data_IF_540124183517
#
_entry.id   IF_540124183517
#
_cell.length_a   1.000
_cell.length_b   1.000
_cell.length_c   1.000
_cell.angle_alpha   90.00
_cell.angle_beta   90.00
_cell.angle_gamma   90.00
#
_symmetry.space_group_name_H-M   'P 1'
#
loop_
_entity.id
_entity.type
_entity.pdbx_description
1 polymer ?
#
# COMPACT_ATOMS: atom_id res chain seq x y z
N UNK A 1 28.51 15.41 -16.68
CA UNK A 1 27.47 15.76 -17.16
C UNK A 1 26.98 16.35 -15.87
N UNK A 2 26.36 17.54 -15.65
CA UNK A 2 25.74 17.75 -14.47
C UNK A 2 24.32 17.58 -14.46
N UNK A 3 23.82 16.90 -13.56
CA UNK A 3 22.32 16.94 -13.35
C UNK A 3 21.15 18.42 -13.63
N UNK A 4 20.26 18.06 -14.22
CA UNK A 4 19.35 19.25 -14.51
C UNK A 4 18.45 19.16 -13.94
N UNK A 5 17.72 19.99 -12.57
CA UNK A 5 17.25 19.63 -11.66
C UNK A 5 16.19 20.98 -12.16
N UNK A 6 16.88 22.32 -12.73
CA UNK A 6 16.69 23.34 -12.68
C UNK A 6 14.58 23.30 -13.70
N UNK A 7 13.95 24.18 -13.30
CA UNK A 7 12.60 24.53 -13.91
C UNK A 7 11.76 22.84 -13.48
N UNK A 8 12.33 21.96 -12.74
CA UNK A 8 11.53 20.84 -12.76
C UNK A 8 10.69 21.09 -11.40
N UNK A 9 9.34 20.40 -11.66
CA UNK A 9 8.49 20.12 -10.35
C UNK A 9 8.47 18.82 -10.20
N UNK A 10 8.52 18.30 -8.34
CA UNK A 10 8.53 16.92 -8.28
C UNK A 10 7.57 16.68 -7.54
N UNK A 11 7.22 15.25 -7.25
CA UNK A 11 6.35 14.58 -6.19
C UNK A 11 6.98 13.24 -5.92
N UNK A 12 6.09 12.92 -4.61
CA UNK A 12 6.94 12.56 -3.31
C UNK A 12 5.65 10.69 -3.20
N UNK A 13 6.70 10.25 -3.49
CA UNK A 13 5.71 8.88 -2.47
C UNK A 13 6.88 8.23 -1.64
N UNK A 14 7.00 7.58 -0.15
CA UNK A 14 7.41 6.49 0.75
C UNK A 14 6.58 5.56 0.56
N UNK A 15 7.54 4.18 -0.10
CA UNK A 15 7.31 3.25 -0.13
C UNK A 15 8.07 2.23 1.20
N UNK A 16 7.93 0.77 1.18
CA UNK A 16 8.58 -0.04 2.23
C UNK A 16 9.07 -1.02 1.40
N UNK A 17 10.57 -1.76 1.53
CA UNK A 17 10.63 -2.91 1.36
C UNK A 17 12.11 -3.37 2.05
N UNK A 18 12.99 -4.13 1.38
CA UNK A 18 13.17 -4.84 2.45
C UNK A 18 15.04 -4.38 1.74
N UNK A 19 16.04 -4.29 2.56
CA UNK A 19 17.58 -4.25 1.95
C UNK A 19 17.89 -5.45 1.33
N UNK A 20 19.61 -5.63 0.86
CA UNK A 20 19.82 -6.96 0.46
C UNK A 20 20.31 -7.58 1.71
N UNK A 21 20.49 -7.26 3.06
CA UNK A 21 20.45 -8.50 4.27
C UNK A 21 19.10 -8.96 4.94
N UNK A 22 17.58 -8.40 3.93
CA UNK A 22 16.88 -8.46 4.71
C UNK A 22 15.92 -7.44 5.69
N UNK A 23 16.55 -6.57 5.70
CA UNK A 23 16.02 -5.45 6.74
C UNK A 23 14.87 -4.72 6.12
N UNK A 24 14.24 -4.11 6.91
CA UNK A 24 12.98 -3.05 6.60
C UNK A 24 13.93 -2.02 5.99
N UNK A 25 13.21 -1.21 5.10
CA UNK A 25 13.72 -0.19 4.92
C UNK A 25 12.62 0.64 4.54
N UNK A 26 12.57 2.46 4.56
CA UNK A 26 11.39 2.60 3.83
C UNK A 26 12.10 4.10 2.83
N UNK A 27 11.84 3.57 1.67
CA UNK A 27 12.33 4.39 0.58
C UNK A 27 11.57 5.65 0.14
N UNK A 28 11.95 6.64 -0.31
CA UNK A 28 11.50 8.04 -1.41
C UNK A 28 12.13 7.76 -2.40
N UNK A 29 10.55 7.30 -2.81
CA UNK A 29 10.62 7.89 -4.11
C UNK A 29 10.08 9.20 -5.03
N UNK A 30 11.26 9.78 -5.77
CA UNK A 30 10.67 11.11 -6.50
C UNK A 30 10.45 10.88 -8.01
N UNK A 31 9.40 11.96 -8.31
CA UNK A 31 9.10 11.46 -10.14
C UNK A 31 9.19 12.89 -9.86
N UNK A 32 8.89 13.70 -11.63
CA UNK A 32 9.03 14.98 -11.85
C UNK A 32 7.04 14.43 -12.21
N UNK A 33 6.66 16.18 -12.38
CA UNK A 33 5.03 16.91 -12.43
C UNK A 33 5.55 16.63 -14.25
N UNK A 34 4.97 16.54 -15.06
CA UNK A 34 5.16 16.65 -16.08
C UNK A 34 3.25 17.72 -16.94
N UNK A 35 2.42 17.46 -15.86
CA UNK A 35 1.39 17.95 -16.39
C UNK A 35 0.59 18.60 -14.87
N UNK A 36 -0.22 19.55 -15.13
CA UNK A 36 -0.88 19.63 -13.78
C UNK A 36 -2.69 20.49 -13.88
N UNK A 37 -3.20 20.33 -13.27
CA UNK A 37 -4.64 20.96 -13.42
C UNK A 37 -4.78 21.41 -11.84
N UNK A 38 -6.25 21.81 -11.42
CA UNK A 38 -6.27 22.00 -9.75
C UNK A 38 -6.50 20.83 -9.08
N UNK A 39 -7.06 20.01 -9.64
CA UNK A 39 -7.07 18.84 -8.62
C UNK A 39 -6.44 17.48 -9.01
N UNK A 40 -5.36 17.63 -10.37
CA UNK A 40 -4.94 16.40 -10.35
C UNK A 40 -3.34 16.84 -10.74
N UNK A 41 -2.25 15.60 -11.28
CA UNK A 41 -1.01 15.68 -11.31
C UNK A 41 -0.50 14.57 -12.18
N UNK A 42 -0.21 15.05 -13.32
CA UNK A 42 0.53 13.60 -14.01
C UNK A 42 2.12 13.73 -13.70
N UNK A 43 2.72 12.31 -13.71
CA UNK A 43 4.01 12.25 -13.47
C UNK A 43 4.87 11.31 -13.78
N UNK A 44 5.65 11.56 -14.22
CA UNK A 44 6.80 10.19 -14.36
C UNK A 44 8.07 10.52 -13.91
N UNK A 45 8.92 9.17 -14.16
CA UNK A 45 10.05 9.48 -13.81
C UNK A 45 11.23 10.05 -14.14
N UNK A 46 11.88 10.48 -13.07
CA UNK A 46 13.24 12.07 -13.59
C UNK A 46 14.18 10.97 -14.58
N UNK A 47 14.74 12.12 -15.33
CA UNK A 47 15.39 11.65 -16.71
C UNK A 47 16.96 13.11 -16.27
N UNK A 48 17.11 12.54 -15.13
CA UNK A 48 18.24 13.96 -14.39
C UNK A 48 19.54 14.46 -15.42
N UNK A 49 19.59 14.27 -17.00
CA UNK A 49 19.79 14.84 -17.55
C UNK A 49 19.42 15.36 -18.89
N UNK A 50 17.88 15.69 -18.67
CA UNK A 50 16.74 16.17 -19.62
C UNK A 50 16.16 17.60 -19.03
N UNK A 51 16.00 18.28 -19.63
CA UNK A 51 15.05 19.42 -19.06
C UNK A 51 13.96 19.31 -18.58
N UNK A 52 12.96 19.77 -18.28
CA UNK A 52 11.74 19.80 -18.19
C UNK A 52 10.82 19.63 -19.74
N UNK A 53 11.22 20.45 -20.39
CA UNK A 53 10.65 20.47 -21.58
C UNK A 53 11.07 19.02 -22.83
N UNK A 54 12.54 18.84 -22.76
CA UNK A 54 12.82 17.74 -23.31
C UNK A 54 12.62 16.44 -22.38
N UNK A 55 11.92 16.48 -21.01
CA UNK A 55 11.26 15.14 -20.71
C UNK A 55 10.09 15.02 -21.04
N UNK A 56 9.23 16.19 -21.03
CA UNK A 56 7.88 16.06 -21.77
C UNK A 56 7.77 15.78 -22.85
N UNK A 57 8.29 16.41 -23.63
CA UNK A 57 8.35 15.98 -25.52
C UNK A 57 8.72 14.17 -25.49
N UNK A 58 9.70 13.72 -24.76
CA UNK A 58 9.94 12.21 -24.84
C UNK A 58 9.17 11.71 -24.20
N UNK A 59 8.14 12.42 -22.94
CA UNK A 59 7.43 11.14 -22.83
C UNK A 59 5.86 11.33 -23.17
N UNK A 60 5.98 12.65 -24.02
CA UNK A 60 4.41 12.92 -24.40
C UNK A 60 4.61 12.62 -26.06
N UNK A 61 6.11 12.28 -26.90
CA UNK A 61 6.07 12.53 -28.21
C UNK A 61 5.92 11.41 -29.01
N UNK A 62 5.05 10.21 -29.02
CA UNK A 62 5.63 9.19 -28.99
C UNK A 62 3.62 8.45 -29.03
N UNK A 63 3.60 7.21 -29.70
CA UNK A 63 1.73 6.74 -29.39
C UNK A 63 1.83 6.89 -28.31
N UNK A 64 0.17 7.57 -28.13
CA UNK A 64 -0.44 7.55 -27.15
C UNK A 64 -0.66 6.26 -26.32
N UNK A 65 -0.97 5.04 -26.82
CA UNK A 65 -0.86 3.75 -25.97
C UNK A 65 0.73 3.42 -25.18
N UNK A 66 2.11 3.79 -25.34
CA UNK A 66 2.71 3.60 -24.68
C UNK A 66 2.98 5.33 -23.60
N UNK A 67 2.66 6.12 -23.55
CA UNK A 67 2.10 7.14 -22.72
C UNK A 67 1.65 6.73 -21.50
N UNK A 68 0.31 6.01 -21.35
CA UNK A 68 -0.02 5.23 -20.10
C UNK A 68 0.96 4.77 -18.94
N UNK A 69 1.78 4.22 -19.82
CA UNK A 69 3.00 3.13 -19.11
C UNK A 69 3.75 4.23 -18.08
N UNK A 70 4.20 5.50 -18.80
CA UNK A 70 5.22 6.01 -18.01
C UNK A 70 4.82 7.29 -17.70
N UNK A 71 3.88 7.53 -17.75
CA UNK A 71 3.05 8.78 -17.20
C UNK A 71 1.58 8.52 -16.31
N UNK A 72 1.73 8.72 -15.09
CA UNK A 72 0.63 8.07 -13.99
C UNK A 72 -0.27 9.46 -13.73
N UNK A 73 -1.61 9.60 -13.40
CA UNK A 73 -2.05 10.63 -13.38
C UNK A 73 -2.28 10.10 -11.33
N UNK A 74 -2.17 11.38 -10.44
CA UNK A 74 -3.01 11.72 -9.13
C UNK A 74 -3.65 12.64 -8.81
N UNK A 75 -4.49 12.40 -7.74
CA UNK A 75 -4.92 13.50 -7.21
C UNK A 75 -4.31 14.01 -6.21
N UNK A 76 -4.42 15.58 -6.09
CA UNK A 76 -4.12 16.22 -4.89
C UNK A 76 -4.75 16.52 -3.69
N UNK A 77 -3.69 15.92 -2.67
CA UNK A 77 -4.47 16.37 -1.30
C UNK A 77 -5.22 14.96 -1.10
N UNK A 78 -5.39 13.93 -1.57
CA UNK A 78 -5.75 12.70 -1.66
C UNK A 78 -4.99 11.84 -0.66
N UNK A 79 -5.55 11.30 0.38
CA UNK A 79 -4.59 10.17 1.55
C UNK A 79 -4.33 9.16 0.55
N UNK A 80 -4.91 8.59 -0.49
CA UNK A 80 -4.66 7.23 -1.01
C UNK A 80 -3.64 7.66 -2.43
N UNK A 81 -3.30 9.08 -2.67
CA UNK A 81 -3.21 9.22 -4.23
C UNK A 81 -1.18 8.17 -3.71
N UNK A 82 -0.76 7.58 -4.88
CA UNK A 82 -0.17 7.30 -4.74
C UNK A 82 1.48 7.93 -4.73
N UNK A 83 1.18 9.16 -5.13
CA UNK A 83 2.36 10.19 -4.91
C UNK A 83 1.69 12.03 -4.27
N UNK A 84 2.45 12.45 -4.27
CA UNK A 84 2.02 14.14 -3.40
C UNK A 84 2.92 15.08 -3.65
N UNK A 85 2.74 16.09 -3.27
CA UNK A 85 3.70 17.39 -3.74
C UNK A 85 4.67 17.75 -2.90
N UNK A 86 4.74 16.99 -1.46
CA UNK A 86 6.05 17.32 -0.55
C UNK A 86 6.00 16.19 0.03
N UNK A 87 7.70 16.04 0.34
CA UNK A 87 7.98 15.26 1.12
C UNK A 87 7.05 14.24 2.47
N UNK A 88 6.84 15.76 3.11
CA UNK A 88 5.46 15.72 4.60
C UNK A 88 4.39 14.61 3.90
N UNK A 89 3.14 15.50 3.25
CA UNK A 89 2.52 15.09 2.69
C UNK A 89 2.70 13.34 2.15
N UNK A 90 3.31 12.76 1.44
CA UNK A 90 3.92 11.88 1.00
C UNK A 90 4.17 10.41 2.18
N UNK A 91 4.45 11.11 3.09
CA UNK A 91 5.35 10.30 4.76
C UNK A 91 3.92 10.13 5.80
N UNK A 92 2.81 11.16 5.74
CA UNK A 92 1.84 10.79 6.21
C UNK A 92 1.02 10.32 6.15
N UNK A 93 0.90 10.54 4.52
CA UNK A 93 0.30 9.11 3.76
C UNK A 93 0.68 7.56 3.87
N UNK A 94 2.03 7.85 3.60
CA UNK A 94 2.64 6.30 4.43
C UNK A 94 2.79 5.66 5.64
N UNK A 95 2.43 6.91 6.35
CA UNK A 95 2.07 6.37 8.09
C UNK A 95 0.90 5.70 7.74
N UNK A 96 -0.53 6.70 7.39
CA UNK A 96 -1.51 6.01 7.21
C UNK A 96 -1.62 4.80 6.88
N UNK A 97 -1.36 4.92 5.35
CA UNK A 97 -1.51 3.33 4.85
C UNK A 97 -0.95 1.87 5.54
N UNK A 98 0.44 2.43 6.81
CA UNK A 98 0.69 1.20 7.36
C UNK A 98 0.37 0.89 8.70
N UNK A 99 -0.07 1.93 9.39
CA UNK A 99 -1.30 2.06 10.72
C UNK A 99 -2.44 1.23 9.85
N UNK A 100 -3.40 1.44 9.07
CA UNK A 100 -4.53 1.04 8.32
C UNK A 100 -3.84 -0.88 8.12
N UNK A 101 -2.68 -1.40 7.75
CA UNK A 101 -2.23 -2.10 7.61
C UNK A 101 -2.09 -3.05 8.66
N UNK A 102 -1.10 -2.13 9.66
CA UNK A 102 -1.22 -3.45 11.25
C UNK A 102 -2.76 -3.49 11.53
N UNK A 103 -3.92 -2.85 11.78
CA UNK A 103 -4.94 -2.88 12.09
C UNK A 103 -5.43 -4.05 11.82
N UNK A 104 -5.80 -4.18 10.29
CA UNK A 104 -6.39 -5.04 9.48
C UNK A 104 -5.43 -6.91 9.99
N UNK A 105 -4.58 -6.48 10.10
CA UNK A 105 -3.69 -8.09 10.32
C UNK A 105 -4.00 -8.06 12.05
N UNK A 106 -4.04 -7.25 12.82
CA UNK A 106 -4.58 -7.33 13.89
C UNK A 106 -5.85 -8.24 13.80
N UNK A 107 -6.47 -7.28 13.70
CA UNK A 107 -8.41 -7.74 13.34
C UNK A 107 -8.36 -9.64 13.17
N UNK A 108 -7.65 -9.35 11.85
CA UNK A 108 -7.23 -10.72 10.99
C UNK A 108 -6.73 -12.02 12.35
N UNK A 109 -5.57 -11.51 13.19
CA UNK A 109 -5.22 -12.45 13.95
C UNK A 109 -5.79 -13.03 15.13
N UNK A 110 -6.65 -11.91 15.66
CA UNK A 110 -7.89 -11.93 16.28
C UNK A 110 -8.82 -12.94 16.25
N UNK A 111 -9.10 -13.10 15.17
CA UNK A 111 -10.49 -13.23 14.44
C UNK A 111 -9.86 -15.39 14.60
N UNK A 112 -8.73 -15.43 13.80
CA UNK A 112 -7.88 -16.51 13.74
C UNK A 112 -7.77 -17.56 15.25
N UNK A 113 -7.34 -15.88 16.10
CA UNK A 113 -7.26 -16.59 17.45
C UNK A 113 -8.58 -17.29 18.37
N UNK A 114 -9.50 -16.99 18.07
CA UNK A 114 -11.04 -17.27 18.36
C UNK A 114 -11.14 -18.41 17.65
N UNK A 115 -11.17 -18.25 16.27
CA UNK A 115 -11.22 -19.43 15.81
C UNK A 115 -10.57 -20.65 16.55
N UNK A 116 -9.09 -20.61 16.33
CA UNK A 116 -8.38 -21.82 16.87
C UNK A 116 -8.51 -22.13 18.60
N UNK A 117 -9.17 -21.24 19.18
CA UNK A 117 -9.29 -21.44 21.34
C UNK A 117 -10.60 -22.16 20.70
N UNK A 118 -11.73 -21.58 20.36
CA UNK A 118 -12.98 -22.18 20.13
C UNK A 118 -12.88 -23.77 19.71
N UNK A 119 -11.77 -24.15 18.90
CA UNK A 119 -11.74 -25.83 18.67
C UNK A 119 -11.12 -26.51 19.59
N UNK A 120 -10.16 -25.80 20.25
CA UNK A 120 -9.44 -26.22 21.44
C UNK A 120 -10.20 -26.41 22.83
N UNK A 121 -11.29 -25.49 23.01
CA UNK A 121 -12.02 -25.23 24.50
C UNK A 121 -13.59 -26.57 24.04
N UNK A 122 -13.84 -26.67 22.30
CA UNK A 122 -14.54 -27.74 22.42
C UNK A 122 -14.21 -29.34 22.41
N UNK A 123 -12.38 -29.54 22.81
CA UNK A 123 -11.91 -30.56 22.81
C UNK A 123 -11.90 -31.06 21.60
N UNK A 124 -11.57 -30.62 20.52
CA UNK A 124 -11.57 -30.60 18.98
C UNK A 124 -10.10 -30.84 18.44
N UNK A 125 -9.02 -29.94 19.07
CA UNK A 125 -8.38 -30.08 19.33
C UNK A 125 -6.84 -29.81 20.09
N UNK A 126 -5.88 -30.60 20.51
CA UNK A 126 -5.05 -30.17 21.64
C UNK A 126 -3.54 -29.88 21.03
N UNK A 127 -2.84 -29.37 21.75
CA UNK A 127 -1.74 -28.63 21.76
C UNK A 127 -1.49 -27.19 20.40
N UNK A 128 -0.55 -26.75 20.18
CA UNK A 128 -0.46 -26.03 19.00
C UNK A 128 -0.07 -26.07 17.56
N UNK A 129 0.68 -25.63 17.25
CA UNK A 129 1.19 -25.70 15.44
C UNK A 129 1.41 -27.01 14.89
N UNK A 130 1.63 -27.97 16.12
CA UNK A 130 1.46 -29.51 15.38
C UNK A 130 0.54 -30.14 16.49
N UNK A 131 -0.51 -29.60 16.01
CA UNK A 131 -2.17 -30.33 16.80
C UNK A 131 -2.51 -31.62 16.54
N UNK A 132 -2.92 -32.39 17.72
CA UNK A 132 -3.47 -33.51 17.78
C UNK A 132 -4.82 -33.38 17.19
N UNK A 133 -5.91 -33.89 16.54
CA UNK A 133 -7.47 -33.66 15.75
C UNK A 133 -7.77 -34.94 17.16
N UNK A 134 -8.48 -34.49 17.95
CA UNK A 134 -9.10 -35.47 18.40
C UNK A 134 -10.94 -35.75 17.97
N UNK A 135 -11.48 -35.06 17.64
CA UNK A 135 -12.85 -34.81 17.46
C UNK A 135 -13.38 -34.49 16.12
N UNK A 136 -13.81 -34.57 15.02
CA UNK A 136 -14.49 -33.39 14.36
C UNK A 136 -16.10 -33.05 14.64
N UNK A 137 -15.89 -31.52 13.79
CA UNK A 137 -17.43 -31.06 13.69
C UNK A 137 -18.59 -32.27 13.27
N UNK A 138 -19.67 -32.13 13.86
CA UNK A 138 -20.71 -32.85 13.80
C UNK A 138 -21.72 -32.55 12.64
N UNK A 139 -21.26 -31.82 12.26
CA UNK A 139 -21.95 -30.89 10.76
C UNK A 139 -20.65 -30.68 9.78
N UNK A 140 -21.66 -29.90 8.84
CA UNK A 140 -20.43 -28.63 7.93
C UNK A 140 -19.79 -27.41 8.82
N UNK A 141 -20.02 -27.70 9.48
CA UNK A 141 -19.50 -25.71 10.27
C UNK A 141 -19.29 -25.97 11.78
N UNK A 142 -18.44 -24.92 12.37
CA UNK A 142 -18.70 -25.10 13.62
C UNK A 142 -18.42 -23.47 13.91
N UNK A 143 -18.90 -23.11 15.24
CA UNK A 143 -19.06 -21.98 15.50
C UNK A 143 -18.39 -21.71 16.91
N UNK A 144 -17.05 -21.17 16.65
CA UNK A 144 -15.88 -21.41 17.34
C UNK A 144 -16.20 -20.24 18.40
N UNK A 145 -17.56 -19.45 18.40
CA UNK A 145 -16.92 -18.20 19.35
C UNK A 145 -18.46 -17.17 18.90
N UNK A 146 -19.17 -17.50 20.17
CA UNK A 146 -20.41 -16.87 20.23
C UNK A 146 -20.50 -15.16 20.02
N UNK A 147 -19.70 -15.18 20.84
CA UNK A 147 -19.15 -13.27 20.64
C UNK A 147 -18.62 -12.96 18.94
N UNK A 148 -19.45 -11.72 18.74
CA UNK A 148 -18.67 -11.37 17.03
C UNK A 148 -17.15 -11.16 17.19
N UNK A 149 -16.63 -11.46 16.39
CA UNK A 149 -14.99 -11.24 16.38
C UNK A 149 -15.05 -9.62 15.49
N UNK A 150 -13.75 -9.51 15.60
CA UNK A 150 -13.53 -7.91 15.52
C UNK A 150 -14.47 -7.37 14.42
N UNK A 151 -14.84 -6.52 14.34
CA UNK A 151 -15.44 -5.84 13.13
C UNK A 151 -14.51 -5.05 11.89
N UNK A 152 -14.42 -5.97 10.92
CA UNK A 152 -13.86 -5.37 9.60
C UNK A 152 -14.42 -3.88 9.19
N UNK A 153 -15.96 -4.15 9.38
CA UNK A 153 -16.79 -3.72 8.40
C UNK A 153 -16.89 -2.06 8.90
N UNK A 154 -16.11 -1.80 10.27
CA UNK A 154 -15.83 0.07 10.31
C UNK A 154 -14.64 0.49 9.21
N UNK A 155 -14.00 -0.50 8.53
CA UNK A 155 -12.86 -0.33 7.59
C UNK A 155 -13.08 0.30 6.49
N UNK A 156 -13.54 0.94 5.81
CA UNK A 156 -13.99 1.36 4.24
C UNK A 156 -13.10 0.35 3.48
N UNK A 157 -13.92 -0.56 2.75
CA UNK A 157 -12.99 -1.44 1.42
C UNK A 157 -12.00 -0.73 0.53
N UNK A 158 -13.22 0.16 -0.02
CA UNK A 158 -12.60 1.22 -0.90
C UNK A 158 -11.25 1.94 -0.43
N UNK A 159 -10.59 1.64 0.38
CA UNK A 159 -9.39 2.43 1.16
C UNK A 159 -8.28 1.70 0.88
N UNK A 160 -8.33 0.92 -0.11
CA UNK A 160 -7.03 0.45 -0.21
C UNK A 160 -6.61 0.18 -2.07
#
# INVERSE_FOLDING_TARGET
MTKITDGKKYCYRYDDGHDGEGRPVVTLWKRVIVRETEKTFWHCEDMPYMTSEQLIQYRTGGRKENQKYHIKRCLKGADRSRYHYTREEALRAFVYRKMYQLEKVQLTAETVQMCLSGLREAGMIVGGYRCTVEKLPEDTGFVAATAPGPIASTYSWGEY
#
